data_IF_288381650248
#
_entry.id   IF_288381650248
#
_cell.length_a   1.000
_cell.length_b   1.000
_cell.length_c   1.000
_cell.angle_alpha   90.00
_cell.angle_beta   90.00
_cell.angle_gamma   90.00
#
_symmetry.space_group_name_H-M   'P 1'
#
loop_
_entity.id
_entity.type
_entity.pdbx_description
1 polymer ?
#
# COMPACT_ATOMS: atom_id res chain seq x y z
N UNK A 1 24.57 17.54 -10.85
CA UNK A 1 22.44 17.15 -10.57
C UNK A 1 22.19 16.42 -11.22
N UNK A 2 21.86 15.28 -10.67
CA UNK A 2 21.23 14.19 -11.81
C UNK A 2 19.68 14.60 -11.64
N UNK A 3 19.39 15.26 -12.21
CA UNK A 3 17.81 15.68 -12.71
C UNK A 3 17.06 13.73 -12.28
N UNK A 4 16.33 13.51 -11.18
CA UNK A 4 15.47 12.60 -10.74
C UNK A 4 13.75 12.85 -12.53
N UNK A 5 14.11 11.91 -13.60
CA UNK A 5 13.70 12.58 -14.47
C UNK A 5 11.69 12.32 -13.75
N UNK A 6 10.86 13.18 -13.59
CA UNK A 6 9.84 12.82 -12.37
C UNK A 6 8.86 11.83 -13.10
N UNK A 7 8.91 11.08 -14.36
CA UNK A 7 8.24 10.71 -14.93
C UNK A 7 7.90 9.02 -14.37
N UNK A 8 8.47 8.28 -13.85
CA UNK A 8 8.01 7.24 -12.70
C UNK A 8 6.95 7.18 -11.95
N UNK A 9 8.12 8.39 -11.00
CA UNK A 9 6.82 8.76 -9.91
C UNK A 9 5.60 9.28 -10.24
N UNK A 10 5.33 9.72 -11.55
CA UNK A 10 4.06 10.24 -11.71
C UNK A 10 3.18 8.96 -12.02
N UNK A 11 3.58 8.27 -12.98
CA UNK A 11 3.25 6.80 -13.30
C UNK A 11 3.23 5.77 -11.93
N UNK A 12 4.21 5.62 -10.85
CA UNK A 12 3.46 5.38 -10.04
C UNK A 12 2.16 5.97 -9.20
N UNK A 13 2.21 7.05 -9.19
CA UNK A 13 1.08 7.86 -8.79
C UNK A 13 -0.33 7.27 -9.28
N UNK A 14 -0.09 7.52 -10.52
CA UNK A 14 -1.05 7.37 -11.30
C UNK A 14 -2.26 5.90 -11.46
N UNK A 15 -0.89 4.96 -11.58
CA UNK A 15 -1.75 3.31 -11.10
C UNK A 15 -1.63 3.03 -9.54
N UNK A 16 -1.12 3.80 -8.67
CA UNK A 16 -1.66 3.57 -7.22
C UNK A 16 -3.18 4.06 -7.16
N UNK A 17 -3.57 5.40 -7.73
CA UNK A 17 -5.03 5.50 -7.62
C UNK A 17 -5.69 4.86 -8.73
N UNK A 18 -5.43 4.65 -9.31
CA UNK A 18 -6.58 3.90 -10.54
C UNK A 18 -6.44 2.24 -9.82
N UNK A 19 -5.54 1.57 -9.11
CA UNK A 19 -5.68 0.47 -8.41
C UNK A 19 -7.08 0.86 -7.32
N UNK A 20 -6.22 1.96 -6.45
CA UNK A 20 -7.27 2.18 -5.06
C UNK A 20 -9.05 2.49 -5.73
N UNK A 21 -9.28 3.23 -6.64
CA UNK A 21 -10.22 3.12 -7.17
C UNK A 21 -11.12 2.10 -7.74
N UNK A 22 -10.47 1.54 -8.22
CA UNK A 22 -10.33 -0.17 -8.86
C UNK A 22 -11.37 -0.86 -7.79
N UNK A 23 -10.25 -1.32 -6.40
CA UNK A 23 -10.56 -1.83 -5.82
C UNK A 23 -11.86 -1.55 -4.56
N UNK A 24 -12.13 -0.48 -4.46
CA UNK A 24 -13.23 0.54 -3.83
C UNK A 24 -14.15 0.12 -4.78
N UNK A 25 -14.25 0.40 -5.96
CA UNK A 25 -15.09 -0.04 -7.23
C UNK A 25 -15.80 -1.32 -6.66
N UNK A 26 -14.76 -2.47 -6.74
CA UNK A 26 -15.15 -4.11 -7.24
C UNK A 26 -15.87 -4.21 -5.61
N UNK A 27 -15.50 -3.28 -4.74
CA UNK A 27 -15.66 -4.36 -3.35
C UNK A 27 -17.05 -3.37 -3.00
N UNK A 28 -17.28 -2.03 -2.95
CA UNK A 28 -18.14 -1.66 -2.65
C UNK A 28 -19.41 -1.39 -3.40
N UNK A 29 -19.16 -1.15 -4.85
CA UNK A 29 -20.32 -1.21 -5.32
C UNK A 29 -20.60 -2.49 -6.43
N UNK A 30 -20.04 -3.15 -6.50
CA UNK A 30 -19.87 -5.20 -6.98
C UNK A 30 -20.30 -5.36 -6.04
N UNK A 31 -20.00 -5.08 -4.62
CA UNK A 31 -20.39 -5.79 -3.12
C UNK A 31 -19.79 -7.22 -3.25
N UNK A 32 -18.47 -7.29 -3.82
CA UNK A 32 -17.60 -8.34 -3.84
C UNK A 32 -17.45 -8.98 -2.46
N UNK A 33 -17.98 -10.01 -2.29
CA UNK A 33 -18.21 -10.61 -0.86
C UNK A 33 -16.38 -11.07 -0.28
N UNK A 34 -15.70 -11.08 -1.13
CA UNK A 34 -14.65 -12.21 -1.21
C UNK A 34 -13.25 -11.63 -1.41
N UNK A 35 -12.79 -10.65 -0.91
CA UNK A 35 -11.40 -9.36 -0.90
C UNK A 35 -10.49 -10.44 -1.12
N UNK A 36 -10.44 -10.86 -0.48
CA UNK A 36 -9.10 -11.76 -0.39
C UNK A 36 -9.10 -12.70 -1.58
N UNK A 37 -9.94 -13.06 -2.15
CA UNK A 37 -9.67 -13.62 -3.10
C UNK A 37 -9.33 -12.68 -4.52
N UNK A 38 -10.13 -11.67 -4.55
CA UNK A 38 -9.95 -10.80 -5.77
C UNK A 38 -8.60 -10.30 -5.90
N UNK A 39 -7.57 -10.43 -3.92
CA UNK A 39 -6.54 -9.87 -4.45
C UNK A 39 -5.78 -11.33 -4.62
N UNK A 40 -6.02 -12.18 -4.22
CA UNK A 40 -5.02 -13.78 -4.61
C UNK A 40 -5.48 -13.70 -6.08
N UNK A 41 -5.78 -13.19 -6.77
CA UNK A 41 -6.33 -12.99 -8.31
C UNK A 41 -4.82 -12.02 -8.61
N UNK A 42 -5.49 -10.56 -8.20
CA UNK A 42 -4.47 -9.35 -9.14
C UNK A 42 -2.65 -10.50 -8.69
N UNK A 43 -3.01 -10.65 -7.89
CA UNK A 43 -1.10 -11.44 -7.29
C UNK A 43 -0.98 -12.66 -8.29
N UNK A 44 -2.00 -12.96 -8.67
CA UNK A 44 -1.51 -14.61 -9.48
C UNK A 44 -1.24 -14.04 -11.11
N UNK A 45 -1.98 -13.18 -11.18
CA UNK A 45 -1.78 -12.31 -12.48
C UNK A 45 -0.64 -11.17 -12.81
N UNK A 46 -0.27 -10.97 -11.79
CA UNK A 46 1.40 -10.31 -11.62
C UNK A 46 2.36 -11.47 -11.41
N UNK A 47 1.59 -12.28 -10.58
CA UNK A 47 2.98 -13.49 -10.53
C UNK A 47 3.26 -14.29 -12.11
N UNK A 48 2.14 -14.52 -13.18
CA UNK A 48 2.44 -14.63 -14.02
C UNK A 48 2.10 -13.76 -15.22
N UNK A 49 2.55 -13.03 -15.25
CA UNK A 49 2.94 -11.30 -16.23
C UNK A 49 4.85 -11.47 -15.81
N UNK A 50 5.18 -11.88 -14.40
CA UNK A 50 6.28 -11.40 -14.22
C UNK A 50 7.29 -13.08 -14.48
N UNK A 51 6.21 -13.99 -14.41
CA UNK A 51 6.93 -15.23 -15.24
C UNK A 51 7.23 -15.04 -16.99
N UNK A 52 6.10 -14.24 -17.37
CA UNK A 52 6.05 -14.12 -18.78
C UNK A 52 8.07 -13.44 -18.89
N UNK A 53 7.41 -12.35 -18.64
CA UNK A 53 8.35 -11.38 -18.62
C UNK A 53 9.84 -11.75 -18.47
N UNK A 54 10.23 -12.85 -17.48
CA UNK A 54 11.71 -13.44 -17.38
C UNK A 54 11.73 -14.56 -18.20
N UNK A 55 10.52 -15.23 -18.93
CA UNK A 55 11.06 -15.97 -19.50
C UNK A 55 11.27 -15.39 -20.79
N UNK A 56 10.88 -14.38 -21.45
CA UNK A 56 10.93 -13.12 -22.75
C UNK A 56 12.00 -12.36 -22.20
N UNK A 57 13.11 -12.89 -21.24
CA UNK A 57 14.13 -11.93 -21.34
C UNK A 57 14.35 -10.32 -20.67
N UNK A 58 13.02 -10.49 -20.59
CA UNK A 58 12.58 -8.74 -19.99
C UNK A 58 13.22 -8.61 -18.51
N UNK A 59 13.23 -9.41 -17.55
CA UNK A 59 13.66 -9.31 -16.17
C UNK A 59 14.26 -10.88 -15.88
N UNK A 60 15.40 -10.23 -14.79
CA UNK A 60 15.88 -11.25 -14.50
C UNK A 60 16.08 -11.37 -13.11
N UNK A 61 15.64 -12.67 -12.97
CA UNK A 61 14.75 -13.34 -11.52
C UNK A 61 16.19 -14.20 -11.01
N UNK A 62 16.85 -14.03 -10.15
CA UNK A 62 18.15 -14.51 -8.98
C UNK A 62 17.39 -15.73 -8.38
N UNK A 63 17.27 -16.69 -9.00
CA UNK A 63 16.36 -18.38 -8.36
C UNK A 63 17.51 -18.85 -7.51
N UNK A 64 18.58 -18.00 -6.75
CA UNK A 64 19.52 -18.56 -6.16
C UNK A 64 18.92 -18.90 -4.63
N UNK A 65 18.76 -20.43 -4.24
CA UNK A 65 18.16 -20.83 -3.38
C UNK A 65 16.70 -21.13 -2.85
N UNK A 66 16.48 -21.80 -2.70
CA UNK A 66 15.25 -22.46 -1.60
C UNK A 66 15.38 -22.01 -0.29
N UNK A 67 16.13 -21.91 0.16
CA UNK A 67 16.42 -21.24 1.55
C UNK A 67 15.76 -19.90 1.67
N UNK A 68 16.82 -19.02 0.42
CA UNK A 68 16.02 -17.53 0.43
C UNK A 68 14.75 -17.47 0.07
N UNK A 69 14.08 -18.40 -0.71
CA UNK A 69 12.20 -18.81 -0.77
C UNK A 69 11.68 -18.48 0.53
N UNK A 70 11.85 -19.45 1.47
CA UNK A 70 11.98 -20.08 2.53
C UNK A 70 11.95 -18.93 3.80
N UNK A 71 13.26 -18.07 3.56
CA UNK A 71 12.94 -17.13 4.21
C UNK A 71 12.41 -15.75 3.91
N UNK A 72 11.33 -15.82 2.88
CA UNK A 72 10.31 -14.84 2.88
C UNK A 72 9.09 -15.20 3.00
N UNK A 73 9.03 -16.59 3.34
CA UNK A 73 7.50 -16.99 3.89
C UNK A 73 7.10 -15.81 4.83
N UNK A 74 7.75 -15.01 5.84
CA UNK A 74 7.26 -14.64 7.15
C UNK A 74 6.88 -13.16 6.56
N UNK A 75 7.60 -12.54 5.64
CA UNK A 75 7.20 -11.96 5.08
C UNK A 75 6.09 -12.24 4.15
N UNK A 76 5.76 -13.05 3.29
CA UNK A 76 4.75 -13.06 2.70
C UNK A 76 3.52 -13.30 3.66
N UNK A 77 3.43 -14.07 4.76
CA UNK A 77 2.29 -14.62 5.59
C UNK A 77 1.79 -12.92 6.15
N UNK A 78 2.86 -11.96 6.42
CA UNK A 78 2.48 -10.48 7.01
C UNK A 78 2.24 -9.58 5.80
N UNK A 79 2.20 -9.86 4.70
CA UNK A 79 2.08 -9.12 3.40
C UNK A 79 0.54 -9.56 3.11
N UNK A 80 0.13 -10.95 3.54
CA UNK A 80 -1.09 -11.45 3.18
C UNK A 80 -1.97 -10.88 4.32
N UNK A 81 -1.52 -10.85 5.42
CA UNK A 81 -2.33 -10.25 6.70
C UNK A 81 -2.48 -8.90 6.65
N UNK A 82 -2.14 -8.12 5.96
CA UNK A 82 -1.99 -6.71 5.85
C UNK A 82 -3.05 -6.28 5.07
N UNK A 83 -2.91 -7.19 3.58
CA UNK A 83 -3.91 -7.20 2.73
C UNK A 83 -5.12 -7.54 3.07
N UNK A 84 -6.14 -8.27 3.77
CA UNK A 84 -6.98 -8.76 4.90
C UNK A 84 -7.22 -7.79 5.55
N UNK A 85 -6.60 -7.64 6.29
CA UNK A 85 -7.20 -6.36 7.41
C UNK A 85 -7.35 -5.26 6.78
N UNK A 86 -6.48 -4.93 5.96
CA UNK A 86 -6.87 -2.99 4.86
C UNK A 86 -8.07 -3.78 4.24
N UNK A 87 -8.26 -4.73 3.44
CA UNK A 87 -9.73 -5.00 2.68
C UNK A 87 -10.97 -4.78 3.63
N UNK A 88 -10.68 -5.32 4.84
CA UNK A 88 -11.79 -5.47 5.56
C UNK A 88 -11.73 -4.63 6.42
N UNK A 89 -11.29 -3.47 6.60
CA UNK A 89 -11.12 -1.85 6.81
C UNK A 89 -11.04 -1.02 5.67
N UNK A 90 -11.36 -1.52 4.35
CA UNK A 90 -11.84 -0.46 3.74
C UNK A 90 -13.59 -0.71 2.75
N UNK A 91 -13.80 -1.60 3.40
CA UNK A 91 -15.40 -2.43 3.46
C UNK A 91 -16.31 -2.00 4.56
N UNK A 92 -15.60 -1.56 5.47
CA UNK A 92 -16.25 -1.16 7.10
C UNK A 92 -16.20 0.42 6.77
N UNK A 93 -15.06 0.78 6.80
CA UNK A 93 -14.78 2.12 6.63
C UNK A 93 -15.42 3.08 6.00
N UNK A 94 -15.62 4.64 6.27
CA UNK A 94 -15.23 5.27 4.99
C UNK A 94 -14.20 5.49 4.22
N UNK A 95 -13.79 6.09 3.04
CA UNK A 95 -12.95 6.45 2.58
C UNK A 95 -11.51 7.34 3.39
N UNK A 96 -12.08 8.27 4.09
CA UNK A 96 -11.67 9.14 4.57
C UNK A 96 -10.91 8.82 6.11
N UNK A 97 -11.34 7.97 7.15
CA UNK A 97 -11.17 7.15 7.69
C UNK A 97 -10.17 6.51 7.73
N UNK A 98 -10.38 5.69 6.55
CA UNK A 98 -9.36 4.40 6.33
C UNK A 98 -8.02 5.14 5.29
N UNK A 99 -7.68 6.73 5.29
CA UNK A 99 -6.51 7.61 4.85
C UNK A 99 -6.04 7.55 5.97
N UNK A 100 -6.48 8.10 6.99
CA UNK A 100 -6.12 8.78 8.10
C UNK A 100 -5.51 7.96 9.25
N UNK A 101 -5.96 6.87 9.33
CA UNK A 101 -5.21 5.26 9.71
C UNK A 101 -4.29 4.98 9.10
N UNK A 102 -3.80 4.89 7.86
CA UNK A 102 -3.29 4.52 7.14
C UNK A 102 -2.04 5.27 7.09
N UNK A 103 -2.46 6.99 6.83
CA UNK A 103 -1.12 7.97 7.16
C UNK A 103 -0.82 7.94 8.70
N UNK A 104 -1.51 7.76 9.92
CA UNK A 104 -0.93 7.51 10.97
C UNK A 104 -0.06 6.20 11.00
N UNK A 105 -0.56 5.25 10.54
CA UNK A 105 0.66 3.98 10.43
C UNK A 105 1.99 4.48 10.16
N UNK A 106 1.99 5.25 9.07
CA UNK A 106 3.36 5.34 8.34
C UNK A 106 4.09 6.41 9.91
N UNK A 107 3.46 7.06 10.26
CA UNK A 107 4.18 7.84 11.27
C UNK A 107 4.40 7.02 12.45
N UNK A 108 4.03 5.82 12.68
CA UNK A 108 4.26 4.43 13.40
C UNK A 108 5.72 3.96 13.17
N UNK A 109 5.57 3.65 11.81
CA UNK A 109 6.61 2.86 11.19
C UNK A 109 7.85 3.93 11.49
N UNK A 110 7.92 5.56 11.01
CA UNK A 110 8.90 6.37 11.12
C UNK A 110 9.30 6.04 12.52
N UNK A 111 8.61 5.89 13.40
CA UNK A 111 9.04 5.88 14.72
C UNK A 111 9.24 4.96 15.14
N UNK A 112 9.60 4.10 14.88
CA UNK A 112 9.82 2.41 15.06
C UNK A 112 11.38 2.24 14.52
N UNK A 113 11.22 2.86 13.11
CA UNK A 113 12.52 2.78 12.61
C UNK A 113 13.71 3.85 13.46
N UNK A 114 13.25 4.98 13.70
CA UNK A 114 13.84 6.02 14.34
C UNK A 114 14.60 5.66 16.02
N UNK A 115 13.35 4.96 16.64
CA UNK A 115 13.68 4.12 17.94
C UNK A 115 14.29 2.70 18.07
N UNK A 116 14.07 1.59 17.40
CA UNK A 116 14.03 0.49 17.64
C UNK A 116 15.51 0.48 16.86
N UNK A 117 15.35 0.88 15.51
CA UNK A 117 16.51 0.49 14.46
C UNK A 117 17.49 1.59 14.94
N UNK A 118 17.50 2.74 15.42
CA UNK A 118 18.55 3.66 15.56
C UNK A 118 19.14 4.44 14.30
N UNK A 119 18.23 4.13 13.08
CA UNK A 119 18.32 5.03 11.64
C UNK A 119 18.56 6.48 12.38
N UNK A 120 19.24 6.72 11.49
CA UNK A 120 19.48 8.37 11.25
C UNK A 120 18.33 8.95 10.32
N UNK A 121 17.64 9.42 10.44
CA UNK A 121 16.10 9.56 9.57
C UNK A 121 16.31 10.85 9.12
N UNK A 122 17.05 11.14 8.19
CA UNK A 122 16.74 12.33 7.74
C UNK A 122 15.67 13.62 8.03
N UNK A 123 16.23 14.63 7.92
CA UNK A 123 14.93 15.65 8.00
C UNK A 123 13.88 15.72 6.95
N UNK A 124 14.52 15.39 6.16
CA UNK A 124 13.02 15.31 4.80
C UNK A 124 11.87 14.35 5.15
N UNK A 125 12.50 12.95 5.44
CA UNK A 125 11.38 11.89 6.48
C UNK A 125 10.45 12.53 7.28
N UNK A 126 11.10 13.26 8.35
CA UNK A 126 10.28 13.30 9.30
C UNK A 126 9.61 15.06 8.95
N UNK A 127 9.85 15.55 7.95
CA UNK A 127 8.57 16.41 7.51
C UNK A 127 7.61 15.90 6.68
N UNK A 128 8.11 14.87 5.70
CA UNK A 128 7.01 14.34 5.30
C UNK A 128 5.92 13.73 6.23
N UNK A 129 6.53 12.88 7.21
CA UNK A 129 5.65 12.50 8.17
C UNK A 129 4.59 12.79 9.12
N UNK A 130 5.36 14.59 9.52
CA UNK A 130 4.42 15.41 10.11
C UNK A 130 3.32 16.05 8.99
N UNK A 131 4.06 16.38 7.58
CA UNK A 131 2.78 16.61 6.47
C UNK A 131 1.14 15.79 6.72
N UNK A 132 2.07 14.13 6.61
CA UNK A 132 1.48 13.28 6.53
C UNK A 132 0.39 12.95 8.08
N UNK A 133 0.88 13.58 8.82
CA UNK A 133 -0.44 13.64 9.74
C UNK A 133 -1.35 14.78 9.92
N UNK A 134 -0.77 16.00 9.42
CA UNK A 134 -1.35 17.25 9.27
C UNK A 134 -2.44 16.89 8.06
N UNK A 135 -2.34 16.30 7.23
CA UNK A 135 -3.36 15.18 6.05
C UNK A 135 -4.44 14.65 6.88
N UNK A 136 -3.43 13.73 7.61
CA UNK A 136 -4.39 12.41 8.51
C UNK A 136 -5.75 13.52 9.25
N UNK A 137 -5.40 14.42 9.86
CA UNK A 137 -6.02 15.19 10.61
C UNK A 137 -7.41 16.34 9.68
N UNK A 138 -6.23 16.49 8.72
CA UNK A 138 -7.58 16.99 8.35
C UNK A 138 -8.32 16.70 7.17
N UNK A 139 -8.10 15.48 6.38
CA UNK A 139 -9.26 14.61 5.91
C UNK A 139 -10.55 14.56 6.57
N UNK A 140 -10.67 13.92 7.66
CA UNK A 140 -12.22 13.69 8.38
C UNK A 140 -13.04 15.01 8.60
N UNK A 141 -12.18 16.44 8.53
CA UNK A 141 -13.25 18.11 8.35
C UNK A 141 -13.31 17.78 7.33
N UNK A 142 -13.27 17.19 6.06
CA UNK A 142 -13.70 17.83 5.11
C UNK A 142 -14.43 16.71 4.56
N UNK A 143 -15.04 15.81 5.29
CA UNK A 143 -15.79 15.04 4.69
C UNK A 143 -17.44 15.02 5.17
N UNK A 144 -17.68 15.72 4.38
CA UNK A 144 -19.39 16.22 4.87
C UNK A 144 -20.00 14.72 5.58
N UNK A 145 -19.54 13.39 5.36
CA UNK A 145 -20.55 12.60 5.55
C UNK A 145 -20.18 12.81 7.33
N UNK A 146 -19.81 13.26 8.05
CA UNK A 146 -19.94 12.77 9.54
C UNK A 146 -20.57 13.94 9.95
N UNK A 147 -21.05 14.64 9.44
CA UNK A 147 -22.90 15.22 9.62
C UNK A 147 -24.09 15.03 9.17
N UNK A 148 -23.80 13.90 8.40
CA UNK A 148 -25.52 12.81 8.35
C UNK A 148 -26.50 12.38 8.83
N UNK A 149 -25.37 11.80 9.97
CA UNK A 149 -25.55 10.60 10.94
C UNK A 149 -25.94 10.94 12.18
N UNK A 150 -26.98 12.19 12.71
CA UNK A 150 -27.01 12.94 13.64
C UNK A 150 -28.68 13.56 14.05
#
# INVERSE_FOLDING_TARGET
MHTKRPFPGLTFCAFYLATYLTNKYVLSVLKFTYPTLFQGWQTLIGGLLLHISWKLGWVEINSNSRAKVLSWLPSSMLFVGIIYAGSRALSKLSIPVFFTLHNASEVIVCLYQKFISKELTSPAKIWSAAFLLVAAGCLPFYDSEVSADQ
#
